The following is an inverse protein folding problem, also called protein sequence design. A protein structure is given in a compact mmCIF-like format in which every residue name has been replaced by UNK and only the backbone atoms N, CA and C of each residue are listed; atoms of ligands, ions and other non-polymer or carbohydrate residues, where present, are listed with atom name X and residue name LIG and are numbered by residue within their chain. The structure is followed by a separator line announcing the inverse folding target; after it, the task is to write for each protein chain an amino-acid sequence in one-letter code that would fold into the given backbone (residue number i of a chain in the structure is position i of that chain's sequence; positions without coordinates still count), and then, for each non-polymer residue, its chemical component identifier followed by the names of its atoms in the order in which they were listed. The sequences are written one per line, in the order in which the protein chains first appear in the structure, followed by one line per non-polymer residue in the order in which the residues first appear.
data_IF_143561742891
#
_entry.id   IF_143561742891
#
_cell.length_a   1.000
_cell.length_b   1.000
_cell.length_c   1.000
_cell.angle_alpha   90.00
_cell.angle_beta   90.00
_cell.angle_gamma   90.00
#
_symmetry.space_group_name_H-M   'P 1'
#
loop_
_entity.id
_entity.type
_entity.pdbx_description
1 polymer ?
#
# COMPACT_ATOMS: atom_id res chain seq x y z
N UNK A 1 57.89 13.05 -2.11
CA UNK A 1 57.19 13.45 -3.43
C UNK A 1 56.36 12.58 -4.30
N UNK A 2 56.98 11.65 -4.13
CA UNK A 2 56.47 10.58 -5.55
C UNK A 2 54.67 9.92 -4.70
N UNK A 3 55.05 9.63 -3.40
CA UNK A 3 53.43 9.27 -2.92
C UNK A 3 52.65 10.18 -2.85
N UNK A 4 52.74 11.63 -2.42
CA UNK A 4 51.94 12.36 -2.36
C UNK A 4 51.24 13.02 -4.18
N UNK A 5 52.44 12.71 -5.04
CA UNK A 5 51.71 12.96 -6.35
C UNK A 5 50.69 11.69 -7.07
N UNK A 6 51.21 10.19 -6.21
CA UNK A 6 50.38 9.10 -6.66
C UNK A 6 49.08 9.32 -5.81
N UNK A 7 48.88 9.63 -5.03
CA UNK A 7 47.47 10.10 -4.20
C UNK A 7 46.76 11.57 -4.37
N UNK A 8 47.39 12.25 -5.00
CA UNK A 8 46.88 13.43 -5.84
C UNK A 8 45.90 13.29 -6.94
N UNK A 9 46.65 11.90 -7.81
CA UNK A 9 46.26 11.62 -9.25
C UNK A 9 44.71 10.64 -8.61
N UNK A 10 44.80 9.89 -7.68
CA UNK A 10 44.07 9.09 -7.33
C UNK A 10 42.60 9.83 -6.60
N UNK A 11 43.07 11.01 -5.73
CA UNK A 11 41.54 11.70 -5.18
C UNK A 11 41.00 12.72 -6.23
N UNK A 12 41.75 13.49 -7.73
CA UNK A 12 41.39 13.88 -8.68
C UNK A 12 40.72 12.97 -9.11
N UNK A 13 40.79 11.75 -9.50
CA UNK A 13 39.99 10.22 -10.30
C UNK A 13 38.79 10.43 -9.43
N UNK A 14 38.56 10.12 -7.68
CA UNK A 14 37.65 10.00 -7.23
C UNK A 14 36.66 11.02 -6.99
N UNK A 15 36.86 12.45 -7.07
CA UNK A 15 36.08 13.96 -7.09
C UNK A 15 35.40 13.50 -8.33
N UNK A 16 36.02 12.93 -10.26
CA UNK A 16 35.44 12.69 -10.78
C UNK A 16 34.44 11.69 -10.52
N UNK A 17 34.68 10.39 -9.72
CA UNK A 17 33.46 9.88 -10.27
C UNK A 17 32.17 9.86 -9.42
N UNK A 18 32.90 10.90 -8.06
CA UNK A 18 31.97 11.10 -7.21
C UNK A 18 30.80 12.25 -7.95
N UNK A 19 31.34 13.19 -8.79
CA UNK A 19 30.50 14.41 -9.91
C UNK A 19 29.68 13.50 -10.21
N UNK A 20 30.08 12.27 -11.03
CA UNK A 20 29.14 11.65 -12.35
C UNK A 20 28.22 10.72 -11.13
N UNK A 21 28.32 10.23 -10.50
CA UNK A 21 27.48 9.53 -9.46
C UNK A 21 26.38 10.51 -9.07
N UNK A 22 26.71 12.10 -8.20
CA UNK A 22 25.88 13.04 -8.35
C UNK A 22 24.79 13.29 -9.43
N UNK A 23 25.40 13.73 -10.50
CA UNK A 23 24.76 13.80 -12.21
C UNK A 23 24.20 13.15 -12.25
N UNK A 24 24.21 11.44 -12.39
CA UNK A 24 23.28 10.40 -12.25
C UNK A 24 22.63 10.46 -11.43
N UNK A 25 22.50 10.76 -9.70
CA UNK A 25 21.28 10.99 -8.76
C UNK A 25 20.36 11.93 -9.14
N UNK A 26 20.99 13.12 -9.45
CA UNK A 26 20.33 14.41 -9.84
C UNK A 26 19.03 13.85 -11.21
N UNK A 27 19.83 13.44 -12.18
CA UNK A 27 18.60 12.55 -13.42
C UNK A 27 17.92 11.52 -12.87
N UNK A 28 18.23 11.07 -11.95
CA UNK A 28 17.34 9.61 -11.66
C UNK A 28 16.75 10.12 -10.56
N UNK A 29 16.60 11.08 -10.04
CA UNK A 29 16.16 11.59 -8.60
C UNK A 29 14.23 12.61 -9.79
N UNK A 30 15.04 12.72 -10.61
CA UNK A 30 13.71 13.77 -11.73
C UNK A 30 12.91 12.45 -12.87
N UNK A 31 13.16 11.11 -12.16
CA UNK A 31 12.98 10.33 -12.78
C UNK A 31 12.06 8.79 -12.13
N UNK A 32 12.47 9.06 -10.81
CA UNK A 32 11.83 8.16 -9.94
C UNK A 32 10.32 7.59 -10.17
N UNK A 33 10.12 6.31 -10.62
CA UNK A 33 8.65 6.21 -10.81
C UNK A 33 7.78 6.07 -9.49
N UNK A 34 8.66 5.98 -8.74
CA UNK A 34 8.04 6.18 -7.21
C UNK A 34 7.39 7.56 -6.22
N UNK A 35 8.27 8.66 -7.26
CA UNK A 35 7.73 9.57 -6.48
C UNK A 35 6.69 10.84 -6.97
N UNK A 36 6.19 10.30 -7.98
CA UNK A 36 5.01 10.75 -9.16
C UNK A 36 3.64 9.81 -8.54
N UNK A 37 3.00 10.60 -7.12
CA UNK A 37 1.93 9.98 -7.15
C UNK A 37 0.74 11.00 -8.57
N UNK A 38 0.29 9.56 -9.46
CA UNK A 38 -0.45 10.19 -10.30
C UNK A 38 -1.98 11.04 -9.98
N UNK A 39 -2.24 11.70 -11.27
CA UNK A 39 -3.84 12.37 -10.89
C UNK A 39 -4.90 11.39 -10.06
N UNK A 40 -4.62 10.21 -10.48
CA UNK A 40 -5.06 8.85 -10.87
C UNK A 40 -5.35 8.26 -8.94
N UNK A 41 -3.88 8.26 -8.28
CA UNK A 41 -3.83 8.55 -7.50
C UNK A 41 -3.88 8.93 -6.56
N UNK A 42 -4.25 10.58 -6.44
CA UNK A 42 -4.95 11.42 -5.84
C UNK A 42 -6.04 11.92 -5.81
N UNK A 43 -6.77 10.88 -6.66
CA UNK A 43 -8.02 11.02 -6.78
C UNK A 43 -8.70 9.79 -5.73
N UNK A 44 -7.99 9.11 -5.39
CA UNK A 44 -8.52 7.72 -5.00
C UNK A 44 -8.38 8.15 -3.18
N UNK A 45 -6.78 8.29 -3.05
CA UNK A 45 -5.97 8.38 -2.18
C UNK A 45 -5.67 9.86 -2.15
N UNK A 46 -6.80 10.68 -1.45
CA UNK A 46 -6.82 12.30 -0.92
C UNK A 46 -5.72 12.06 0.10
N UNK A 47 -6.12 11.34 1.07
CA UNK A 47 -5.33 11.77 2.33
C UNK A 47 -4.12 11.07 2.48
N UNK A 48 -3.68 10.34 1.05
CA UNK A 48 -2.10 9.89 0.99
C UNK A 48 -1.58 8.47 2.26
N UNK A 49 -2.83 7.88 2.15
CA UNK A 49 -2.97 6.43 3.16
C UNK A 49 -1.80 5.23 2.74
N UNK A 50 -1.80 5.14 1.53
CA UNK A 50 -1.62 4.03 0.56
C UNK A 50 0.26 4.68 -0.24
N UNK A 51 0.41 6.17 0.14
CA UNK A 51 1.67 6.62 -0.68
C UNK A 51 2.75 6.15 -0.48
N UNK A 52 3.11 5.38 -0.82
CA UNK A 52 4.56 4.93 -0.15
C UNK A 52 4.54 3.62 0.47
N UNK A 53 3.32 2.55 0.27
CA UNK A 53 3.47 1.28 0.55
C UNK A 53 3.77 0.48 -0.47
N UNK A 54 4.69 -0.56 -0.27
CA UNK A 54 5.47 -1.55 -0.77
C UNK A 54 3.94 -2.41 -1.58
N UNK A 55 4.21 -3.05 -2.91
CA UNK A 55 2.85 -3.74 -3.27
C UNK A 55 2.07 -5.12 -2.36
N UNK A 56 2.92 -5.81 -1.27
CA UNK A 56 3.17 -6.48 -0.33
C UNK A 56 1.94 -5.59 0.72
N UNK A 57 2.05 -4.48 0.81
CA UNK A 57 1.89 -4.17 1.71
C UNK A 57 -0.03 -3.38 1.68
N UNK A 58 0.23 -3.01 -0.01
CA UNK A 58 -1.04 -2.70 -0.59
C UNK A 58 -1.91 -3.91 -0.18
N UNK A 59 -1.35 -5.60 -0.80
CA UNK A 59 -1.90 -6.34 -1.47
C UNK A 59 -2.89 -6.67 0.35
N UNK A 60 -1.66 -6.97 0.99
CA UNK A 60 -2.09 -7.26 2.30
C UNK A 60 -3.42 -6.37 2.85
N UNK A 61 -3.40 -4.68 2.82
CA UNK A 61 -4.92 -3.83 2.75
C UNK A 61 -6.01 -4.20 2.18
N UNK A 62 -5.67 -4.44 1.19
CA UNK A 62 -7.26 -4.94 0.43
C UNK A 62 -7.32 -6.46 0.93
N UNK A 63 -6.45 -7.30 1.60
CA UNK A 63 -7.36 -8.67 2.07
C UNK A 63 -7.96 -7.99 3.56
N UNK A 64 -6.89 -7.44 4.33
CA UNK A 64 -8.20 -6.91 5.79
C UNK A 64 -9.13 -6.05 5.60
N UNK A 65 -9.29 -5.16 4.16
CA UNK A 65 -10.93 -4.73 4.17
C UNK A 65 -11.79 -5.32 3.64
N UNK A 66 -11.58 -6.05 2.86
CA UNK A 66 -12.38 -7.53 2.77
C UNK A 66 -12.76 -8.63 3.68
N UNK A 67 -11.67 -9.23 4.67
CA UNK A 67 -12.28 -9.81 5.41
C UNK A 67 -12.98 -8.85 6.80
N UNK A 68 -13.08 -7.41 6.60
CA UNK A 68 -13.65 -7.12 7.51
C UNK A 68 -15.00 -6.20 7.23
N UNK A 69 -15.17 -6.49 5.80
CA UNK A 69 -16.52 -6.86 4.95
C UNK A 69 -17.21 -7.66 5.39
N UNK A 70 -16.69 -8.75 4.65
CA UNK A 70 -17.44 -9.97 4.85
C UNK A 70 -17.92 -10.22 6.22
N UNK A 71 -17.39 -10.32 7.32
CA UNK A 71 -17.65 -10.23 8.62
C UNK A 71 -18.43 -9.33 9.20
N UNK A 72 -18.46 -8.19 8.27
CA UNK A 72 -19.63 -6.80 8.65
C UNK A 72 -20.75 -7.55 8.21
N UNK A 73 -20.47 -7.73 6.93
CA UNK A 73 -22.17 -8.06 6.21
C UNK A 73 -22.68 -9.83 7.01
N UNK A 74 -21.72 -10.41 7.39
CA UNK A 74 -22.08 -11.79 8.19
C UNK A 74 -22.79 -11.36 8.99
N UNK A 75 -22.70 -10.56 10.09
CA UNK A 75 -22.85 -10.27 11.26
C UNK A 75 -24.42 -9.25 11.23
N UNK A 76 -24.45 -8.43 10.14
CA UNK A 76 -25.67 -7.98 9.86
C UNK A 76 -26.76 -8.81 9.27
N UNK A 77 -26.43 -9.69 8.53
CA UNK A 77 -27.20 -10.93 8.06
C UNK A 77 -27.82 -11.58 9.20
N UNK A 78 -26.99 -12.31 10.02
CA UNK A 78 -27.05 -13.21 11.31
C UNK A 78 -28.70 -12.10 12.33
N UNK A 79 -27.93 -10.76 12.12
CA UNK A 79 -28.81 -10.13 13.32
C UNK A 79 -30.20 -9.98 12.61
N UNK A 80 -30.59 -9.21 11.23
CA UNK A 80 -31.44 -9.30 10.47
C UNK A 80 -32.33 -10.72 10.29
N UNK A 81 -31.57 -11.75 10.44
CA UNK A 81 -32.24 -13.38 10.63
C UNK A 81 -32.82 -13.59 12.24
N UNK A 82 -32.11 -12.97 13.09
CA UNK A 82 -32.36 -12.81 14.66
C UNK A 82 -33.56 -12.14 14.63
N UNK A 83 -33.71 -10.90 14.44
CA UNK A 83 -35.30 -9.98 14.35
C UNK A 83 -36.14 -10.87 13.34
N UNK A 84 -35.92 -11.17 12.40
CA UNK A 84 -37.21 -11.94 11.56
C UNK A 84 -37.56 -13.09 12.58
N UNK A 85 -37.17 -13.79 13.17
CA UNK A 85 -37.30 -14.96 14.24
C UNK A 85 -37.70 -14.62 15.22
N UNK A 86 -37.65 -13.42 15.99
CA UNK A 86 -38.07 -12.46 17.11
C UNK A 86 -39.70 -11.96 16.71
N UNK A 87 -39.52 -11.31 15.55
CA UNK A 87 -41.03 -11.05 15.24
C UNK A 87 -42.05 -12.08 15.09
N UNK A 88 -41.51 -12.68 14.36
CA UNK A 88 -42.80 -14.08 13.83
C UNK A 88 -42.40 -15.13 14.89
N UNK A 89 -42.16 -15.31 16.13
CA UNK A 89 -42.63 -15.59 17.43
C UNK A 89 -43.75 -17.06 17.31
N UNK A 90 -43.49 -18.33 17.33
CA UNK A 90 -44.68 -18.57 17.28
C UNK A 90 -44.90 -19.55 15.70
N UNK A 91 -44.78 -19.04 14.71
CA UNK A 91 -44.90 -19.02 13.19
C UNK A 91 -43.49 -20.08 13.05
N UNK A 92 -44.14 -21.46 12.22
CA UNK A 92 -43.02 -22.09 11.58
C UNK A 92 -42.29 -21.06 10.04
N UNK A 93 -41.41 -21.08 10.65
CA UNK A 93 -40.70 -20.83 9.17
C UNK A 93 -39.22 -21.48 8.99
N UNK A 94 -39.25 -21.34 7.50
CA UNK A 94 -38.55 -22.07 6.27
C UNK A 94 -36.88 -20.99 6.93
N UNK A 95 -36.20 -21.83 7.73
CA UNK A 95 -34.54 -21.49 7.55
C UNK A 95 -33.71 -21.97 6.85
N UNK A 96 -33.93 -22.84 5.99
CA UNK A 96 -32.87 -23.31 5.31
C UNK A 96 -31.89 -22.60 4.83
N UNK A 97 -30.43 -22.77 4.95
CA UNK A 97 -29.84 -21.69 3.84
C UNK A 97 -29.14 -20.43 5.03
N UNK A 98 -30.32 -20.48 6.32
CA UNK A 98 -29.77 -19.07 6.89
C UNK A 98 -29.76 -19.06 8.08
N UNK A 99 -29.17 -20.24 8.66
CA UNK A 99 -28.65 -20.70 9.44
C UNK A 99 -27.39 -21.21 9.88
N UNK A 100 -26.21 -21.62 8.67
CA UNK A 100 -24.95 -21.37 8.12
C UNK A 100 -24.01 -20.34 8.40
#
# INVERSE_FOLDING_TARGET
VQERDTLLTTVNGLEGKVRALEDKLKETKGRGTEDIITEEEMAVDRAGVYAGLSRAMLVSKIFELNDIMLETASSQFHNVVAQIRALNAGMELNMVGLDE
#
